data_IF_656118953336
#
_entry.id   IF_656118953336
#
_cell.length_a   1.000
_cell.length_b   1.000
_cell.length_c   1.000
_cell.angle_alpha   90.00
_cell.angle_beta   90.00
_cell.angle_gamma   90.00
#
_symmetry.space_group_name_H-M   'P 1'
#
loop_
_entity.id
_entity.type
_entity.pdbx_description
1 polymer ?
#
# COMPACT_ATOMS: atom_id res chain seq x y z
N UNK A 1 35.42 4.40 5.23
CA UNK A 1 33.84 4.55 6.06
C UNK A 1 32.66 5.45 6.51
N UNK A 2 33.35 6.48 6.84
CA UNK A 2 32.53 8.17 7.05
C UNK A 2 31.42 8.09 6.07
N UNK A 3 32.40 8.47 4.65
CA UNK A 3 31.56 8.99 3.70
C UNK A 3 30.46 7.66 3.83
N UNK A 4 30.54 6.54 3.61
CA UNK A 4 29.32 5.36 3.58
C UNK A 4 28.13 5.82 4.61
N UNK A 5 29.18 5.80 5.50
CA UNK A 5 27.48 6.13 6.69
C UNK A 5 26.83 7.09 6.60
N UNK A 6 27.82 8.06 6.02
CA UNK A 6 26.73 9.37 6.16
C UNK A 6 25.84 9.31 4.59
N UNK A 7 26.03 8.75 3.67
CA UNK A 7 25.35 8.10 2.52
C UNK A 7 23.92 7.44 2.80
N UNK A 8 24.19 6.08 3.34
CA UNK A 8 23.05 5.48 4.28
C UNK A 8 22.34 5.65 5.02
N UNK A 9 22.74 7.00 6.19
CA UNK A 9 21.96 7.66 6.49
C UNK A 9 21.18 8.44 5.78
N UNK A 10 21.96 9.81 5.09
CA UNK A 10 20.56 10.28 4.10
C UNK A 10 19.77 9.68 3.31
N UNK A 11 20.26 8.49 2.63
CA UNK A 11 19.19 7.75 1.92
C UNK A 11 17.97 7.44 2.68
N UNK A 12 18.21 6.65 4.09
CA UNK A 12 17.64 5.94 4.54
C UNK A 12 16.68 6.72 5.66
N UNK A 13 17.17 8.04 5.94
CA UNK A 13 16.24 8.71 7.33
C UNK A 13 15.48 9.44 6.18
N UNK A 14 15.61 10.02 4.70
CA UNK A 14 14.35 10.33 4.58
C UNK A 14 13.18 9.64 4.42
N UNK A 15 13.24 8.52 3.68
CA UNK A 15 12.43 7.72 3.35
C UNK A 15 11.48 7.83 4.75
N UNK A 16 11.93 6.99 6.01
CA UNK A 16 11.88 6.80 7.23
C UNK A 16 11.19 7.71 8.00
N UNK A 17 11.56 9.08 8.05
CA UNK A 17 11.14 10.41 8.16
C UNK A 17 9.86 10.55 7.67
N UNK A 18 9.73 11.04 6.10
CA UNK A 18 8.52 10.61 5.37
C UNK A 18 7.26 9.60 6.11
N UNK A 19 7.79 8.19 6.23
CA UNK A 19 6.61 7.44 6.25
C UNK A 19 6.29 7.96 8.01
N UNK A 20 7.46 8.19 8.89
CA UNK A 20 6.87 8.76 10.08
C UNK A 20 5.88 9.54 10.37
N UNK A 21 6.31 10.65 9.68
CA UNK A 21 5.19 11.85 9.47
C UNK A 21 4.02 11.97 8.42
N UNK A 22 3.99 10.84 7.67
CA UNK A 22 2.72 10.22 7.03
C UNK A 22 1.88 9.67 8.40
N UNK A 23 2.28 8.70 8.96
CA UNK A 23 1.48 8.36 10.48
C UNK A 23 1.07 9.47 11.11
N UNK A 24 1.50 10.44 11.39
CA UNK A 24 1.22 11.93 12.28
C UNK A 24 0.18 12.26 11.37
N UNK A 25 0.16 12.48 10.44
CA UNK A 25 -0.91 13.52 9.24
C UNK A 25 -1.76 12.65 9.34
N UNK A 26 -1.62 11.80 8.73
CA UNK A 26 -2.68 10.27 9.07
C UNK A 26 -3.71 10.16 10.69
N UNK A 27 -2.91 10.65 11.63
CA UNK A 27 -3.58 10.16 13.14
C UNK A 27 -4.53 11.25 12.90
N UNK A 28 -3.90 12.57 12.81
CA UNK A 28 -4.86 13.56 12.03
C UNK A 28 -5.90 13.82 11.52
N UNK A 29 -5.87 12.98 10.53
CA UNK A 29 -6.70 13.15 9.68
C UNK A 29 -8.01 12.41 10.05
N UNK A 30 -7.48 10.86 10.56
CA UNK A 30 -8.24 10.14 11.11
C UNK A 30 -9.38 10.57 12.29
N UNK A 31 -8.56 11.63 13.08
CA UNK A 31 -9.37 12.68 14.14
C UNK A 31 -10.55 13.29 13.59
N UNK A 32 -9.93 14.16 12.75
CA UNK A 32 -10.59 14.88 11.96
C UNK A 32 -12.45 14.45 10.99
N UNK A 33 -12.03 13.14 10.60
CA UNK A 33 -13.02 12.59 10.12
C UNK A 33 -13.94 11.81 10.94
N UNK A 34 -13.51 11.84 12.30
CA UNK A 34 -14.69 10.85 12.83
C UNK A 34 -15.13 11.46 13.48
N UNK A 35 -16.43 12.03 13.12
CA UNK A 35 -18.10 12.44 14.20
C UNK A 35 -18.36 12.48 15.08
N UNK A 36 -17.79 11.06 16.10
CA UNK A 36 -17.49 10.78 17.08
C UNK A 36 -16.57 11.14 18.15
N UNK A 37 -15.28 11.63 17.51
CA UNK A 37 -14.76 12.14 18.34
C UNK A 37 -14.59 13.32 17.92
N UNK A 38 -15.17 14.17 17.08
CA UNK A 38 -15.37 15.53 17.17
C UNK A 38 -16.29 15.98 17.80
N UNK A 39 -17.68 15.53 17.98
CA UNK A 39 -18.36 15.45 18.79
C UNK A 39 -18.14 16.32 20.02
N UNK A 40 -16.63 15.56 20.69
CA UNK A 40 -16.39 15.67 22.24
C UNK A 40 -15.00 16.31 22.32
N UNK A 41 -15.04 17.52 21.32
CA UNK A 41 -14.18 18.35 21.41
C UNK A 41 -14.31 19.37 22.29
N UNK A 42 -15.45 19.60 23.08
CA UNK A 42 -15.45 20.42 24.17
C UNK A 42 -15.02 20.15 25.50
N UNK A 43 -15.36 18.35 25.95
CA UNK A 43 -14.36 18.04 26.97
C UNK A 43 -13.08 17.64 26.52
N UNK A 44 -11.97 18.14 26.67
CA UNK A 44 -10.62 17.79 26.63
C UNK A 44 -10.44 16.43 26.70
N UNK A 45 -10.84 15.59 28.25
CA UNK A 45 -10.26 14.26 28.35
C UNK A 45 -10.85 13.77 28.13
N UNK A 46 -12.18 13.80 27.28
CA UNK A 46 -12.92 12.92 26.42
C UNK A 46 -12.17 12.58 25.03
N UNK A 47 -12.46 14.08 24.62
CA UNK A 47 -11.42 14.19 23.41
C UNK A 47 -10.56 13.55 22.93
N UNK A 48 -9.33 13.39 24.11
CA UNK A 48 -8.14 12.90 23.51
C UNK A 48 -8.42 11.16 23.78
N UNK A 49 -8.90 10.36 25.02
CA UNK A 49 -9.43 9.45 25.05
C UNK A 49 -10.00 8.96 24.00
N UNK A 50 -10.50 9.22 23.40
CA UNK A 50 -11.65 8.77 22.29
C UNK A 50 -10.67 9.11 20.95
N UNK A 51 -10.30 9.78 20.64
CA UNK A 51 -9.27 10.22 19.55
C UNK A 51 -8.01 9.25 19.43
N UNK A 52 -7.21 8.96 20.77
CA UNK A 52 -6.02 7.91 21.15
C UNK A 52 -6.84 6.55 20.99
N UNK A 53 -8.18 6.34 21.27
CA UNK A 53 -8.84 5.10 20.68
C UNK A 53 -8.93 4.40 19.19
N UNK A 54 -9.42 5.86 18.65
CA UNK A 54 -9.55 5.46 16.96
C UNK A 54 -8.65 5.57 16.24
N UNK A 55 -7.09 6.24 16.78
CA UNK A 55 -6.24 6.23 16.07
C UNK A 55 -5.67 4.90 16.40
N UNK A 56 -5.49 4.38 17.75
CA UNK A 56 -4.82 2.82 17.42
C UNK A 56 -5.74 1.70 17.23
N UNK A 57 -7.00 1.97 17.42
CA UNK A 57 -7.91 1.10 16.20
C UNK A 57 -7.57 1.01 15.02
N UNK A 58 -7.56 2.65 14.45
CA UNK A 58 -7.13 2.37 12.88
C UNK A 58 -5.88 2.03 12.18
N UNK A 59 -4.75 2.23 13.32
CA UNK A 59 -3.60 1.55 12.82
C UNK A 59 -3.23 0.31 12.92
N UNK A 60 -3.98 -0.39 14.35
CA UNK A 60 -4.09 -1.48 14.23
C UNK A 60 -4.36 -2.41 13.46
N UNK A 61 -5.71 -2.15 12.94
CA UNK A 61 -6.71 -2.31 11.60
C UNK A 61 -5.58 -2.33 10.41
N UNK A 62 -4.72 -1.46 10.15
CA UNK A 62 -4.00 -1.16 8.94
C UNK A 62 -3.03 -2.21 9.20
N UNK A 63 -2.49 -2.57 10.51
CA UNK A 63 -1.44 -3.90 10.38
C UNK A 63 -2.11 -5.03 10.20
N UNK A 64 -3.02 -4.98 10.87
CA UNK A 64 -3.80 -6.38 10.33
C UNK A 64 -3.95 -6.85 9.21
N UNK A 65 -4.85 -6.03 8.09
CA UNK A 65 -5.04 -5.55 7.04
C UNK A 65 -3.85 -6.05 5.98
N UNK A 66 -2.31 -5.76 6.78
CA UNK A 66 -1.19 -5.67 5.64
C UNK A 66 -0.41 -6.74 6.00
N UNK A 67 -0.37 -6.89 7.45
CA UNK A 67 1.03 -7.55 8.12
C UNK A 67 0.39 -9.10 8.58
N UNK A 68 -0.17 -8.64 9.50
CA UNK A 68 -0.73 -9.98 10.43
C UNK A 68 -1.98 -9.94 10.92
N UNK A 69 -2.84 -10.92 10.39
CA UNK A 69 -4.27 -11.03 11.13
C UNK A 69 -4.47 -12.32 12.12
N UNK A 70 -4.54 -11.64 13.64
CA UNK A 70 -4.95 -12.73 14.38
C UNK A 70 -5.84 -13.46 14.11
N UNK A 71 -6.95 -12.92 13.73
CA UNK A 71 -8.22 -13.59 13.88
C UNK A 71 -8.26 -14.80 12.85
N UNK A 72 -7.52 -14.85 11.59
CA UNK A 72 -7.06 -15.80 10.72
C UNK A 72 -6.56 -16.47 10.97
N UNK A 73 -5.69 -16.14 12.22
CA UNK A 73 -4.41 -16.79 12.52
C UNK A 73 -5.10 -18.05 13.91
N UNK A 74 -5.48 -17.82 14.73
CA UNK A 74 -6.54 -18.12 15.39
C UNK A 74 -7.17 -19.19 14.73
N UNK A 75 -8.25 -18.97 13.86
CA UNK A 75 -9.26 -20.20 12.74
C UNK A 75 -8.48 -21.25 12.23
N UNK A 76 -7.34 -20.47 11.32
CA UNK A 76 -6.91 -21.19 9.84
C UNK A 76 -5.26 -21.89 10.06
N UNK A 77 -4.71 -21.24 11.51
CA UNK A 77 -2.80 -21.71 11.91
C UNK A 77 -2.21 -20.32 11.89
N UNK A 78 -1.17 -20.16 12.45
CA UNK A 78 -0.22 -19.23 12.02
C UNK A 78 0.16 -18.84 10.95
N UNK A 79 -0.08 -19.85 10.10
CA UNK A 79 0.54 -19.64 8.40
C UNK A 79 -0.60 -18.74 7.62
N UNK A 80 -1.94 -19.19 8.22
CA UNK A 80 -2.55 -18.25 7.45
C UNK A 80 -3.00 -16.92 8.12
N UNK A 81 -2.44 -16.60 9.07
CA UNK A 81 -2.29 -15.39 9.83
C UNK A 81 -1.38 -14.11 8.82
N UNK A 82 -0.22 -15.23 7.87
CA UNK A 82 0.29 -13.87 7.23
C UNK A 82 -0.25 -13.89 5.48
N UNK A 83 -1.31 -14.28 5.67
CA UNK A 83 -2.02 -14.05 4.15
C UNK A 83 -2.22 -12.62 3.96
N UNK A 84 -2.30 -11.68 4.94
CA UNK A 84 -2.62 -10.08 4.70
C UNK A 84 -1.03 -9.88 4.07
N UNK A 85 0.02 -10.26 4.72
CA UNK A 85 1.43 -9.98 4.08
C UNK A 85 1.55 -10.68 2.61
N UNK A 86 0.86 -11.44 2.49
CA UNK A 86 1.27 -12.16 0.98
C UNK A 86 0.62 -11.05 0.15
N UNK A 87 -0.81 -10.86 -0.18
CA UNK A 87 -1.65 -10.25 -0.11
C UNK A 87 -1.01 -8.62 -0.75
N UNK A 88 -0.29 -8.09 0.62
CA UNK A 88 0.30 -6.55 0.19
C UNK A 88 1.51 -6.83 -0.85
N UNK A 89 1.95 -8.21 -1.29
CA UNK A 89 3.41 -8.64 -1.45
C UNK A 89 2.82 -8.74 -2.94
N UNK A 90 1.84 -8.92 -3.12
CA UNK A 90 1.08 -9.73 -4.60
C UNK A 90 1.19 -8.13 -5.67
N UNK A 91 0.19 -7.35 -4.53
CA UNK A 91 -0.79 -5.86 -4.53
C UNK A 91 0.50 -5.10 -4.81
N UNK A 92 1.32 -5.03 -3.68
CA UNK A 92 2.87 -3.79 -4.19
C UNK A 92 3.81 -4.04 -5.50
N UNK A 93 4.36 -5.42 -5.44
CA UNK A 93 5.19 -5.63 -6.67
C UNK A 93 4.77 -5.16 -7.94
N UNK A 94 3.68 -5.09 -8.26
CA UNK A 94 3.58 -4.64 -10.02
C UNK A 94 4.03 -3.12 -9.73
N UNK A 95 2.94 -2.17 -8.75
CA UNK A 95 3.34 -0.84 -8.52
C UNK A 95 4.95 -0.43 -7.99
N UNK A 96 5.81 -1.09 -7.28
CA UNK A 96 6.77 -0.80 -6.96
C UNK A 96 7.54 -1.27 -8.54
N UNK A 97 7.83 -2.11 -9.47
CA UNK A 97 8.18 -2.09 -11.02
C UNK A 97 7.56 -1.41 -11.56
N UNK A 98 6.27 -0.72 -11.59
CA UNK A 98 6.04 0.34 -12.80
C UNK A 98 6.58 2.10 -11.57
N UNK A 99 6.74 1.78 -10.39
CA UNK A 99 7.22 2.83 -9.88
C UNK A 99 9.28 3.19 -10.37
N UNK A 100 9.14 2.40 -10.72
CA UNK A 100 11.03 2.42 -10.82
C UNK A 100 10.97 2.59 -12.40
N UNK A 101 10.02 1.84 -13.13
CA UNK A 101 9.88 2.27 -14.48
C UNK A 101 10.20 3.33 -15.03
N UNK A 102 8.94 4.56 -13.87
CA UNK A 102 8.95 5.81 -14.15
C UNK A 102 9.73 6.54 -13.65
N UNK A 103 10.40 6.49 -12.64
CA UNK A 103 12.12 6.96 -11.96
C UNK A 103 12.89 6.80 -13.12
N UNK A 104 13.26 5.95 -13.96
CA UNK A 104 14.16 5.89 -15.17
C UNK A 104 13.91 6.70 -16.42
N UNK A 105 12.47 6.84 -16.74
CA UNK A 105 12.30 7.65 -17.89
C UNK A 105 12.41 8.94 -17.19
N UNK A 106 12.29 9.61 -15.97
CA UNK A 106 12.28 10.94 -15.74
C UNK A 106 13.78 11.03 -15.32
N UNK A 107 14.82 10.08 -15.04
CA UNK A 107 16.19 10.66 -15.53
C UNK A 107 16.59 10.99 -16.78
N UNK A 108 15.77 10.30 -17.99
CA UNK A 108 16.09 10.56 -19.37
C UNK A 108 15.72 11.78 -19.66
N UNK A 109 14.77 12.30 -18.67
CA UNK A 109 14.23 13.71 -19.14
C UNK A 109 12.71 13.52 -20.24
N UNK A 110 12.37 12.06 -20.09
CA UNK A 110 10.79 11.63 -20.44
C UNK A 110 10.15 11.94 -19.37
N UNK A 111 8.75 12.46 -20.00
CA UNK A 111 7.61 12.80 -19.42
C UNK A 111 6.35 11.30 -19.25
N UNK A 112 6.46 11.31 -17.65
CA UNK A 112 5.64 9.64 -17.86
C UNK A 112 4.15 9.86 -18.05
N UNK A 113 3.52 9.27 -18.81
CA UNK A 113 1.97 9.96 -19.23
C UNK A 113 1.47 9.05 -18.47
N UNK A 114 1.24 7.86 -17.67
CA UNK A 114 0.64 6.90 -16.73
C UNK A 114 1.21 5.67 -16.69
N UNK A 115 2.21 5.49 -15.87
CA UNK A 115 2.64 3.95 -16.49
C UNK A 115 1.62 2.79 -15.00
N UNK A 116 0.92 3.44 -14.37
CA UNK A 116 -0.03 2.74 -12.87
C UNK A 116 -1.69 3.01 -14.52
N UNK A 117 -1.50 3.75 -14.51
CA UNK A 117 -2.83 4.29 -15.86
C UNK A 117 -2.56 2.56 -16.49
N UNK A 118 -1.19 2.22 -17.53
CA UNK A 118 -1.02 1.42 -18.13
C UNK A 118 -1.29 0.26 -17.80
N UNK A 119 -0.64 -0.07 -16.54
CA UNK A 119 -0.66 -1.18 -15.85
C UNK A 119 -2.31 -1.38 -15.38
N UNK A 120 -3.09 -0.96 -14.95
CA UNK A 120 -4.38 -1.14 -15.02
C UNK A 120 -5.40 -1.03 -16.23
N UNK A 121 -4.97 -0.26 -17.57
CA UNK A 121 -5.46 -1.45 -18.76
C UNK A 121 -4.89 -2.46 -19.06
N UNK A 122 -3.96 -2.54 -18.96
CA UNK A 122 -3.58 -3.63 -19.75
C UNK A 122 -4.20 -4.91 -18.79
N UNK A 123 -4.34 -4.84 -17.03
CA UNK A 123 -4.73 -6.09 -16.56
C UNK A 123 -6.14 -6.20 -16.58
N UNK A 124 -7.07 -5.01 -17.72
CA UNK A 124 -8.09 -4.91 -17.92
C UNK A 124 -8.86 -5.67 -18.61
N UNK A 125 -7.58 -5.15 -20.18
CA UNK A 125 -7.47 -6.37 -21.43
C UNK A 125 -7.47 -7.52 -21.20
N UNK A 126 -6.55 -7.96 -20.36
CA UNK A 126 -5.73 -9.27 -20.23
C UNK A 126 -7.15 -9.91 -19.48
N UNK A 127 -7.58 -9.59 -18.29
CA UNK A 127 -9.00 -9.51 -17.98
C UNK A 127 -9.82 -10.17 -19.08
N UNK A 128 -10.21 -9.23 -20.01
CA UNK A 128 -10.92 -9.46 -20.99
C UNK A 128 -10.85 -10.16 -21.77
N UNK A 129 -9.54 -10.64 -22.55
CA UNK A 129 -9.57 -11.69 -22.82
C UNK A 129 -9.23 -13.00 -22.23
N UNK A 130 -9.27 -12.89 -21.17
CA UNK A 130 -9.41 -14.23 -19.82
C UNK A 130 -10.43 -14.57 -19.82
N UNK A 131 -11.66 -14.13 -19.59
CA UNK A 131 -12.85 -14.28 -19.28
C UNK A 131 -14.09 -14.37 -20.45
N UNK A 132 -13.47 -13.71 -21.67
CA UNK A 132 -14.43 -13.77 -22.29
C UNK A 132 -14.17 -14.95 -23.86
N UNK A 133 -12.78 -14.89 -24.56
CA UNK A 133 -12.45 -16.15 -25.19
C UNK A 133 -11.80 -17.59 -24.65
N UNK A 134 -12.19 -18.68 -25.20
CA UNK A 134 -11.63 -19.80 -24.82
C UNK A 134 -10.59 -20.30 -26.03
N UNK A 135 -9.53 -19.57 -26.13
CA UNK A 135 -8.70 -20.11 -26.72
C UNK A 135 -7.56 -21.60 -26.29
N UNK A 136 -7.00 -22.26 -27.05
CA UNK A 136 -6.13 -23.11 -26.59
C UNK A 136 -4.85 -22.48 -25.22
N UNK A 137 -4.73 -23.00 -24.43
CA UNK A 137 -3.96 -22.93 -23.44
C UNK A 137 -2.42 -22.11 -23.56
N UNK A 138 -2.26 -21.92 -24.71
CA UNK A 138 -0.88 -21.23 -25.69
C UNK A 138 -1.04 -19.72 -25.82
N UNK A 139 -1.97 -20.30 -26.77
CA UNK A 139 -2.51 -18.94 -27.34
C UNK A 139 -3.45 -18.09 -26.30
N UNK A 140 -3.85 -18.57 -25.79
CA UNK A 140 -4.61 -17.93 -24.10
C UNK A 140 -3.54 -17.14 -23.21
N UNK A 141 -2.41 -17.53 -23.40
CA UNK A 141 -1.62 -16.77 -22.29
C UNK A 141 -0.94 -16.21 -23.11
N UNK A 142 -0.51 -16.38 -24.23
CA UNK A 142 -0.25 -15.50 -25.46
C UNK A 142 -0.37 -14.14 -25.69
N UNK A 143 -1.97 -14.38 -26.11
CA UNK A 143 -2.72 -13.39 -26.27
C UNK A 143 -3.05 -12.09 -24.65
N UNK A 144 -3.09 -12.58 -23.89
CA UNK A 144 -3.25 -12.00 -22.62
C UNK A 144 -2.51 -11.05 -21.85
N UNK A 145 -0.97 -11.92 -22.52
CA UNK A 145 0.33 -11.01 -22.26
C UNK A 145 0.32 -9.53 -22.98
N UNK A 146 -0.35 -9.75 -24.17
CA UNK A 146 -0.73 -8.65 -25.30
C UNK A 146 -0.90 -7.73 -25.29
N UNK A 147 -1.13 -7.52 -24.63
CA UNK A 147 -2.86 -6.62 -24.01
C UNK A 147 -2.48 -6.05 -23.19
#
# INVERSE_FOLDING_TARGET
>A
MKKLLEKIRSNTLLPFLAFVFAFLIGGIIIVLTDAAVMSQITSPGKFLTSAGAKIGNSYLAVFQGSIFDINLSRQSGVLHGFYPLSETIVTSTPLILSGLSVALAFRSGLFNIGAQGQFIFGAIGASYVGFHYNFSPVLHVTIAILV
#
